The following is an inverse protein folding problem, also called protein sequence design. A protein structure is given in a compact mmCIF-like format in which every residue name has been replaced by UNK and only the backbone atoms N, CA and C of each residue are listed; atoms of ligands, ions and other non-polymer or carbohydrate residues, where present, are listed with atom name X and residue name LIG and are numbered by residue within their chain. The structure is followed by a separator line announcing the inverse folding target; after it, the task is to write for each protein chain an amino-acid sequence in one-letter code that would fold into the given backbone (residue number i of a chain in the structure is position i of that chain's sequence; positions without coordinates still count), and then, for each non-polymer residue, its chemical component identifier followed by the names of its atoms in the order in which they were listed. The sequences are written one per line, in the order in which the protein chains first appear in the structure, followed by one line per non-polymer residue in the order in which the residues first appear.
data_IF_690311462245
#
_entry.id   IF_690311462245
#
_cell.length_a   1.000
_cell.length_b   1.000
_cell.length_c   1.000
_cell.angle_alpha   90.00
_cell.angle_beta   90.00
_cell.angle_gamma   90.00
#
_symmetry.space_group_name_H-M   'P 1'
#
loop_
_entity.id
_entity.type
_entity.pdbx_description
1 polymer ?
#
# COMPACT_ATOMS: atom_id res chain seq x y z
N UNK A 1 35.74 -15.71 11.69
CA UNK A 1 36.49 -14.63 13.14
C UNK A 1 36.05 -13.51 12.08
N UNK A 2 36.06 -12.49 12.95
CA UNK A 2 35.22 -11.13 12.72
C UNK A 2 34.46 -10.86 11.46
N UNK A 3 33.02 -10.48 11.85
CA UNK A 3 33.11 -9.22 12.90
C UNK A 3 31.20 -9.44 13.34
N UNK A 4 31.20 -9.64 14.64
CA UNK A 4 30.36 -9.42 15.27
C UNK A 4 29.88 -8.09 15.89
N UNK A 5 29.69 -7.33 14.91
CA UNK A 5 28.76 -5.55 15.57
C UNK A 5 27.68 -5.55 15.21
N UNK A 6 26.85 -4.88 15.93
CA UNK A 6 25.24 -5.02 15.81
C UNK A 6 24.09 -6.28 16.41
N UNK A 7 24.33 -6.67 18.13
CA UNK A 7 23.34 -7.11 18.18
C UNK A 7 22.80 -5.93 19.65
N UNK A 8 21.84 -5.66 19.18
CA UNK A 8 21.02 -4.30 20.04
C UNK A 8 20.60 -5.21 21.18
N UNK A 9 20.61 -4.15 22.47
CA UNK A 9 19.97 -4.54 23.75
C UNK A 9 18.98 -5.09 23.95
N UNK A 10 18.34 -6.18 24.67
CA UNK A 10 17.13 -6.96 24.73
C UNK A 10 17.31 -6.40 26.12
N UNK A 11 15.58 -6.88 25.92
CA UNK A 11 14.79 -6.61 27.92
C UNK A 11 14.84 -5.31 28.55
N UNK A 12 13.52 -4.46 28.63
CA UNK A 12 13.00 -3.93 29.34
C UNK A 12 11.76 -3.84 29.04
N UNK A 13 10.69 -5.40 29.81
CA UNK A 13 9.64 -5.13 29.81
C UNK A 13 9.12 -4.88 31.43
N UNK A 14 8.22 -4.49 31.55
CA UNK A 14 7.34 -4.47 32.68
C UNK A 14 7.16 -2.32 32.82
N UNK A 15 5.92 -2.31 32.42
CA UNK A 15 4.61 -2.32 33.08
C UNK A 15 3.77 -1.21 33.39
N UNK A 16 2.76 -1.71 33.72
CA UNK A 16 1.32 -0.66 34.06
C UNK A 16 0.30 -0.09 32.99
N UNK A 17 -0.26 -0.76 32.68
CA UNK A 17 -1.62 -0.24 32.26
C UNK A 17 -1.87 0.86 32.96
N UNK A 18 -2.84 1.78 32.22
CA UNK A 18 -3.94 2.49 32.64
C UNK A 18 -5.12 2.96 31.44
N UNK A 19 -6.08 2.44 31.61
CA UNK A 19 -6.92 2.88 30.81
C UNK A 19 -7.85 3.90 30.72
N UNK A 20 -7.47 4.91 29.57
CA UNK A 20 -8.35 6.64 29.72
C UNK A 20 -8.75 6.71 27.96
N UNK A 21 -10.28 6.40 27.67
CA UNK A 21 -10.78 6.57 27.01
C UNK A 21 -11.02 8.62 26.75
N UNK A 22 -10.30 8.65 25.38
CA UNK A 22 -10.26 10.68 25.39
C UNK A 22 -10.05 10.22 23.99
N UNK A 23 -11.99 10.23 23.53
CA UNK A 23 -12.36 10.53 22.15
C UNK A 23 -11.79 12.35 21.69
N UNK A 24 -10.90 11.88 20.78
CA UNK A 24 -10.69 13.00 20.00
C UNK A 24 -11.64 13.48 19.23
N UNK A 25 -12.07 15.30 18.63
CA UNK A 25 -13.27 15.31 17.89
C UNK A 25 -12.76 15.67 16.56
N UNK A 26 -13.29 14.22 15.88
CA UNK A 26 -13.43 14.60 14.55
C UNK A 26 -13.23 15.69 14.04
N UNK A 27 -12.83 16.77 13.26
CA UNK A 27 -12.78 17.73 12.61
C UNK A 27 -13.55 17.08 11.09
N UNK A 28 -14.56 16.91 11.04
CA UNK A 28 -14.99 16.98 9.37
C UNK A 28 -15.63 17.97 8.36
N UNK A 29 -14.59 18.89 8.06
CA UNK A 29 -14.56 20.37 6.87
C UNK A 29 -15.18 18.86 5.84
N UNK A 30 -16.21 18.98 5.66
CA UNK A 30 -17.10 19.09 4.70
C UNK A 30 -17.30 20.11 4.02
N UNK A 31 -16.26 20.55 3.21
CA UNK A 31 -16.73 21.78 1.79
C UNK A 31 -17.82 20.96 1.11
N UNK A 32 -18.58 21.27 1.57
CA UNK A 32 -20.01 21.58 0.38
C UNK A 32 -19.83 22.13 -0.61
N UNK A 33 -19.33 21.76 -1.78
CA UNK A 33 -19.56 21.51 -3.16
C UNK A 33 -21.03 21.23 -3.35
N UNK A 34 -22.09 22.14 -2.76
CA UNK A 34 -23.81 22.25 -3.77
C UNK A 34 -23.79 21.94 -4.82
N UNK A 35 -23.99 20.49 -5.71
CA UNK A 35 -24.31 20.09 -6.50
C UNK A 35 -26.28 20.42 -6.38
N UNK A 36 -26.49 21.16 -7.19
CA UNK A 36 -27.67 20.69 -7.47
C UNK A 36 -28.38 20.18 -8.80
N UNK A 37 -29.67 19.02 -8.55
CA UNK A 37 -30.03 18.85 -8.96
C UNK A 37 -29.70 16.77 -9.90
N UNK A 38 -30.46 15.95 -9.28
CA UNK A 38 -31.61 15.58 -10.17
C UNK A 38 -32.37 14.42 -9.38
N UNK A 39 -33.39 14.75 -9.21
CA UNK A 39 -34.32 13.63 -8.91
C UNK A 39 -34.85 12.60 -9.77
N UNK A 40 -34.54 11.28 -9.46
CA UNK A 40 -34.30 10.07 -9.76
C UNK A 40 -35.42 9.38 -8.88
N UNK A 41 -36.40 8.01 -9.45
CA UNK A 41 -37.28 7.09 -8.58
C UNK A 41 -35.84 6.33 -8.19
N UNK A 42 -36.48 5.96 -6.69
CA UNK A 42 -35.38 5.46 -5.56
C UNK A 42 -35.55 3.73 -5.84
N UNK A 43 -34.56 3.54 -6.33
CA UNK A 43 -34.13 2.12 -6.04
C UNK A 43 -33.65 1.81 -5.00
N UNK A 44 -34.53 1.14 -4.30
CA UNK A 44 -33.87 0.72 -2.76
C UNK A 44 -33.18 0.10 -2.77
N UNK A 45 -31.72 0.67 -2.83
CA UNK A 45 -30.17 -0.40 -2.28
C UNK A 45 -30.55 -0.99 -1.17
N UNK A 46 -30.13 -2.42 -0.44
CA UNK A 46 -30.16 -2.80 0.73
C UNK A 46 -28.95 -2.04 1.18
N UNK A 47 -29.03 -1.78 2.42
CA UNK A 47 -28.16 -1.19 3.65
C UNK A 47 -26.98 -1.71 2.97
N UNK A 48 -25.81 -0.51 2.52
CA UNK A 48 -24.51 -0.59 2.17
C UNK A 48 -24.07 -1.00 3.99
N UNK A 49 -23.80 -2.07 4.09
CA UNK A 49 -23.16 -2.11 5.54
C UNK A 49 -21.89 -2.01 5.16
N UNK A 50 -21.29 -0.39 6.41
CA UNK A 50 -20.67 1.01 5.95
C UNK A 50 -19.06 0.07 4.91
N UNK A 51 -18.54 0.52 3.60
CA UNK A 51 -17.50 0.00 3.00
C UNK A 51 -16.50 0.91 4.26
N UNK A 52 -15.86 -0.36 4.96
CA UNK A 52 -14.85 -0.42 5.99
C UNK A 52 -13.77 0.24 4.70
N UNK A 53 -12.80 1.44 4.54
CA UNK A 53 -11.89 1.64 3.61
C UNK A 53 -10.78 0.52 4.04
N UNK A 54 -10.82 -0.79 3.37
CA UNK A 54 -9.97 -2.39 3.24
C UNK A 54 -8.16 -1.72 3.03
N UNK A 55 -8.04 -0.99 3.98
CA UNK A 55 -5.92 -1.34 3.58
C UNK A 55 -6.21 -2.56 3.44
N UNK A 56 -5.28 -2.81 2.12
CA UNK A 56 -4.63 -4.28 1.88
C UNK A 56 -3.82 -4.89 3.30
N UNK A 57 -4.22 -5.93 3.46
CA UNK A 57 -3.86 -6.78 4.78
C UNK A 57 -2.16 -7.36 4.10
N UNK A 58 -2.13 -7.60 3.38
CA UNK A 58 -0.70 -8.28 3.09
C UNK A 58 -0.27 -8.00 0.70
N UNK A 59 1.04 -7.87 0.99
CA UNK A 59 1.92 -7.66 0.39
C UNK A 59 1.13 -8.28 -1.01
N UNK A 60 0.60 -9.93 -0.68
CA UNK A 60 0.16 -10.63 -2.15
C UNK A 60 -1.38 -9.48 -2.22
N UNK A 61 -2.09 -8.55 -1.53
CA UNK A 61 -3.13 -7.87 -1.59
C UNK A 61 -2.72 -6.61 -2.51
N UNK A 62 -1.78 -6.02 -2.04
CA UNK A 62 -1.12 -4.96 -2.71
C UNK A 62 -0.89 -5.35 -4.02
N UNK A 63 -0.57 -6.54 -4.51
CA UNK A 63 0.18 -6.96 -5.85
C UNK A 63 -0.95 -7.65 -6.88
N UNK A 64 -2.27 -7.81 -5.98
CA UNK A 64 -3.24 -7.74 -7.15
C UNK A 64 -3.42 -7.02 -8.68
N UNK A 65 -3.45 -7.78 -9.43
CA UNK A 65 -3.99 -6.77 -10.71
C UNK A 65 -2.62 -6.37 -10.96
N UNK A 66 -1.49 -6.39 -10.55
CA UNK A 66 0.19 -5.90 -11.25
C UNK A 66 0.20 -6.71 -12.98
N UNK A 67 0.80 -6.24 -13.74
CA UNK A 67 1.13 -6.39 -15.20
C UNK A 67 1.97 -5.83 -15.47
N UNK A 68 3.06 -6.11 -16.54
CA UNK A 68 4.08 -5.61 -17.01
C UNK A 68 3.40 -4.61 -18.29
N UNK A 69 3.74 -3.54 -17.97
CA UNK A 69 3.70 -3.02 -19.09
C UNK A 69 5.02 -2.43 -20.18
N UNK A 70 4.74 -2.59 -21.47
CA UNK A 70 5.75 -1.87 -22.53
C UNK A 70 5.92 -0.68 -22.62
N UNK A 71 7.07 -0.35 -23.08
CA UNK A 71 7.11 1.56 -23.72
C UNK A 71 7.12 2.38 -22.08
N UNK A 72 7.83 1.74 -21.22
CA UNK A 72 8.12 2.52 -20.30
C UNK A 72 9.12 3.33 -20.13
N UNK A 73 9.82 3.23 -20.89
CA UNK A 73 11.76 3.26 -20.97
C UNK A 73 12.55 2.37 -20.63
N UNK A 74 13.86 2.40 -20.36
CA UNK A 74 14.86 1.82 -20.21
C UNK A 74 15.37 1.83 -18.71
N UNK A 75 15.10 2.49 -17.48
CA UNK A 75 15.46 2.88 -16.45
C UNK A 75 15.56 1.24 -15.86
N UNK A 76 16.58 0.72 -15.18
CA UNK A 76 17.12 -0.14 -14.62
C UNK A 76 17.60 -0.08 -13.50
N UNK A 77 17.49 -0.49 -12.60
CA UNK A 77 18.57 -0.85 -11.30
C UNK A 77 18.56 -2.51 -10.70
N UNK A 78 19.47 -2.97 -10.44
CA UNK A 78 19.95 -4.31 -9.94
C UNK A 78 19.70 -3.78 -8.78
N UNK A 79 19.10 -4.76 -8.42
CA UNK A 79 18.44 -5.49 -7.10
C UNK A 79 18.65 -6.93 -6.75
N UNK A 80 19.15 -7.27 -5.28
CA UNK A 80 19.51 -8.37 -4.77
C UNK A 80 18.15 -9.51 -4.92
N UNK A 81 18.19 -9.86 -6.31
CA UNK A 81 16.86 -10.94 -6.27
C UNK A 81 17.75 -12.36 -7.15
N UNK A 82 17.24 -13.42 -7.31
CA UNK A 82 17.34 -14.61 -8.46
C UNK A 82 16.58 -13.85 -9.35
N UNK A 83 15.14 -13.97 -8.93
CA UNK A 83 14.31 -13.89 -9.75
C UNK A 83 14.10 -12.78 -11.12
N UNK A 84 14.04 -13.33 -12.17
CA UNK A 84 13.75 -12.66 -13.40
C UNK A 84 13.19 -11.45 -13.27
N UNK A 85 11.79 -11.50 -13.23
CA UNK A 85 10.34 -10.99 -12.63
C UNK A 85 10.31 -10.18 -11.86
N UNK A 86 10.97 -10.31 -10.27
CA UNK A 86 11.30 -10.06 -9.70
C UNK A 86 12.51 -8.59 -9.77
N UNK A 87 12.55 -8.52 -10.94
CA UNK A 87 14.01 -7.18 -10.83
C UNK A 87 12.92 -6.75 -11.91
N UNK A 88 12.31 -7.50 -12.75
CA UNK A 88 11.42 -6.64 -13.98
C UNK A 88 10.19 -5.88 -13.45
N UNK A 89 9.59 -6.13 -12.19
CA UNK A 89 8.63 -5.75 -11.58
C UNK A 89 8.87 -4.59 -10.57
N UNK A 90 10.25 -4.25 -10.01
CA UNK A 90 11.10 -3.33 -9.70
C UNK A 90 11.60 -2.21 -10.67
N UNK A 91 11.92 -2.61 -11.26
CA UNK A 91 12.07 -1.59 -12.69
C UNK A 91 11.13 -1.05 -13.42
N UNK A 92 10.28 -1.79 -13.18
CA UNK A 92 8.53 -0.91 -14.08
C UNK A 92 8.28 0.05 -12.46
N UNK A 93 8.62 -0.49 -11.27
CA UNK A 93 7.89 -0.02 -10.66
C UNK A 93 8.25 1.34 -10.34
N UNK A 94 9.86 1.67 -10.34
CA UNK A 94 10.77 2.83 -10.36
C UNK A 94 10.28 4.03 -11.47
N UNK A 95 10.19 3.06 -12.92
CA UNK A 95 9.55 3.86 -14.13
C UNK A 95 8.32 4.52 -13.55
N UNK A 96 7.21 3.85 -13.06
CA UNK A 96 5.81 4.00 -13.22
C UNK A 96 5.51 5.35 -12.00
N UNK A 97 6.84 5.01 -10.56
CA UNK A 97 7.06 6.32 -9.80
C UNK A 97 7.48 7.66 -10.78
N UNK A 98 8.56 7.46 -11.33
CA UNK A 98 8.83 8.96 -11.83
C UNK A 98 8.02 9.32 -12.85
N UNK A 99 7.21 8.61 -13.18
CA UNK A 99 5.91 8.76 -14.26
C UNK A 99 4.84 9.57 -13.26
N UNK A 100 4.55 9.33 -11.65
CA UNK A 100 3.62 10.22 -10.87
C UNK A 100 2.45 8.45 -11.16
N UNK A 101 2.39 7.29 -11.59
CA UNK A 101 1.58 6.66 -11.78
C UNK A 101 1.77 5.70 -10.37
N UNK A 102 1.25 6.00 -9.19
CA UNK A 102 1.57 5.84 -7.70
C UNK A 102 1.06 4.59 -7.59
N UNK A 103 -0.27 4.63 -7.75
CA UNK A 103 -1.22 3.29 -7.87
C UNK A 103 -0.66 1.77 -8.30
N UNK A 104 -0.05 2.02 -9.96
CA UNK A 104 0.48 0.75 -10.87
C UNK A 104 1.68 0.64 -9.44
N UNK A 105 2.68 1.91 -9.59
CA UNK A 105 3.63 1.57 -8.93
C UNK A 105 4.13 0.69 -7.45
N UNK A 106 3.27 1.16 -6.76
CA UNK A 106 3.03 0.29 -5.81
C UNK A 106 2.60 -1.51 -5.72
N UNK A 107 1.80 -1.64 -6.68
CA UNK A 107 1.30 -2.84 -7.44
C UNK A 107 2.55 -3.40 -7.52
N UNK A 108 3.35 -3.07 -8.64
CA UNK A 108 4.27 -3.63 -9.18
C UNK A 108 5.47 -4.23 -8.22
N UNK A 109 5.77 -2.83 -7.12
CA UNK A 109 6.85 -3.32 -5.84
C UNK A 109 6.13 -4.17 -4.89
N UNK A 110 4.98 -4.71 -5.15
CA UNK A 110 4.08 -5.54 -4.31
C UNK A 110 4.55 -6.76 -5.14
N UNK A 111 4.42 -6.98 -6.50
CA UNK A 111 4.90 -7.96 -7.16
C UNK A 111 5.77 -8.47 -7.17
N UNK A 112 6.90 -7.22 -7.06
CA UNK A 112 8.27 -7.82 -7.00
C UNK A 112 8.87 -8.52 -6.27
N UNK A 113 8.32 -8.16 -4.82
CA UNK A 113 8.57 -8.77 -3.51
C UNK A 113 7.43 -9.93 -3.39
N UNK A 114 6.67 -9.89 -4.10
CA UNK A 114 6.02 -11.42 -4.21
C UNK A 114 6.66 -12.64 -5.24
N UNK A 115 7.47 -12.11 -6.40
CA UNK A 115 8.75 -12.86 -7.14
C UNK A 115 9.49 -13.32 -5.76
N UNK A 116 10.73 -12.10 -5.37
CA UNK A 116 11.71 -12.30 -4.40
C UNK A 116 11.46 -13.17 -3.55
N UNK A 117 10.70 -13.41 -3.09
CA UNK A 117 10.33 -14.93 -2.00
C UNK A 117 10.23 -16.15 -2.14
N UNK A 118 10.20 -16.36 -3.27
CA UNK A 118 9.80 -17.84 -3.94
C UNK A 118 11.01 -18.00 -4.62
#
# INVERSE_FOLDING_TARGET
MRELVVLAVAAVWMSSGCSKSGQAPNSSSSSAWSAKNSSGPAVSTPAANGAMSHVPASVADWARGARLFDGLGDFHRKVTTSSAEAQQYFDQGMRLLWAFNHDESTRSFAQAAEYARN
#
